data_IF_017458556267
#
_entry.id   IF_017458556267
#
_cell.length_a   1.000
_cell.length_b   1.000
_cell.length_c   1.000
_cell.angle_alpha   90.00
_cell.angle_beta   90.00
_cell.angle_gamma   90.00
#
_symmetry.space_group_name_H-M   'P 1'
#
loop_
_entity.id
_entity.type
_entity.pdbx_description
1 polymer ?
#
# COMPACT_ATOMS: atom_id res chain seq x y z
N UNK A 1 15.56 13.59 -1.80
CA UNK A 1 14.40 14.04 -1.20
C UNK A 1 14.95 15.35 -0.86
N UNK A 2 14.58 16.09 -1.19
CA UNK A 2 14.85 17.81 -0.43
C UNK A 2 13.67 18.36 -0.27
N UNK A 3 12.72 17.88 -0.45
CA UNK A 3 10.98 18.76 -0.50
C UNK A 3 10.70 17.99 0.96
N UNK A 4 10.56 16.75 1.23
CA UNK A 4 9.77 16.06 1.84
C UNK A 4 10.87 16.28 3.29
N UNK A 5 9.64 16.74 4.41
CA UNK A 5 9.94 17.11 5.83
C UNK A 5 9.85 15.45 6.53
N UNK A 6 10.63 15.97 7.37
CA UNK A 6 11.03 14.90 8.41
C UNK A 6 9.94 13.29 8.47
N UNK A 7 8.51 14.40 9.13
CA UNK A 7 7.68 14.43 10.11
C UNK A 7 6.98 13.03 8.89
N UNK A 8 6.43 13.59 8.29
CA UNK A 8 5.91 12.44 6.92
C UNK A 8 6.75 11.45 6.33
N UNK A 9 8.05 11.94 6.23
CA UNK A 9 9.13 11.07 5.77
C UNK A 9 8.92 9.70 6.84
N UNK A 10 8.92 9.93 7.94
CA UNK A 10 9.41 8.82 9.08
C UNK A 10 7.32 8.13 9.41
N UNK A 11 6.92 9.14 9.08
CA UNK A 11 5.45 8.18 9.13
C UNK A 11 4.92 7.37 7.79
N UNK A 12 5.64 7.38 6.67
CA UNK A 12 5.50 6.67 5.46
C UNK A 12 6.66 5.27 5.75
N UNK A 13 7.60 5.67 6.58
CA UNK A 13 8.56 4.48 6.72
C UNK A 13 7.63 3.78 7.97
N UNK A 14 7.69 3.58 8.41
CA UNK A 14 6.42 3.10 9.42
C UNK A 14 5.50 2.44 9.13
N UNK A 15 4.73 2.82 7.97
CA UNK A 15 3.45 2.62 7.32
C UNK A 15 4.07 1.27 5.81
N UNK A 16 5.22 1.37 5.49
CA UNK A 16 6.16 0.69 4.72
C UNK A 16 6.85 -0.71 5.58
N UNK A 17 6.54 -0.67 7.18
CA UNK A 17 7.00 -2.03 7.94
C UNK A 17 8.67 -1.61 8.33
N UNK A 18 9.20 -1.16 7.87
CA UNK A 18 10.93 -0.44 7.41
C UNK A 18 11.45 0.71 8.39
N UNK A 19 11.40 1.21 9.15
CA UNK A 19 12.12 2.33 9.57
C UNK A 19 13.40 2.77 9.44
N UNK A 20 14.09 2.67 8.07
CA UNK A 20 14.89 2.89 7.26
C UNK A 20 15.31 4.00 7.69
N UNK A 21 15.18 5.31 8.25
CA UNK A 21 15.81 6.11 8.33
C UNK A 21 16.77 6.15 10.14
N UNK A 22 16.27 4.94 10.44
CA UNK A 22 17.25 4.33 11.74
C UNK A 22 17.99 3.61 11.57
N UNK A 23 17.55 2.68 10.36
CA UNK A 23 18.14 1.18 10.23
C UNK A 23 19.06 1.30 9.48
N UNK A 24 18.38 1.80 8.18
CA UNK A 24 19.29 1.79 7.35
C UNK A 24 21.30 1.75 7.01
N UNK A 25 21.82 1.12 6.51
CA UNK A 25 23.52 1.49 7.05
C UNK A 25 23.91 1.32 7.99
N UNK A 26 23.63 0.40 8.70
CA UNK A 26 23.66 -0.13 10.41
C UNK A 26 24.64 -1.00 9.86
N UNK A 27 24.20 -2.47 9.19
CA UNK A 27 24.46 -3.46 9.01
C UNK A 27 26.21 -3.21 8.13
N UNK A 28 25.68 -2.66 6.85
CA UNK A 28 27.07 -2.09 6.58
C UNK A 28 28.24 -1.68 7.08
N UNK A 29 27.49 -1.16 8.09
CA UNK A 29 28.73 -0.06 8.94
C UNK A 29 29.48 -1.36 10.03
N UNK A 30 28.57 -2.43 10.48
CA UNK A 30 29.06 -3.26 10.93
C UNK A 30 29.44 -4.16 10.56
N UNK A 31 29.21 -4.37 9.73
CA UNK A 31 30.11 -5.70 8.52
C UNK A 31 31.83 -5.39 8.52
N UNK A 32 32.06 -4.18 8.11
CA UNK A 32 32.98 -2.87 8.32
C UNK A 32 34.52 -3.62 9.22
N UNK A 33 33.45 -3.46 10.55
CA UNK A 33 34.13 -3.54 11.77
C UNK A 33 33.62 -4.62 12.78
N UNK A 34 33.57 -6.19 12.30
CA UNK A 34 32.92 -7.05 13.46
C UNK A 34 33.18 -6.71 14.71
N UNK A 35 34.49 -6.87 14.69
CA UNK A 35 35.25 -6.93 16.44
C UNK A 35 35.36 -5.82 16.85
N UNK A 36 35.42 -4.55 16.25
CA UNK A 36 34.85 -3.05 17.14
C UNK A 36 33.80 -3.15 17.54
N UNK A 37 32.70 -3.69 16.72
CA UNK A 37 30.79 -3.87 16.85
C UNK A 37 30.74 -4.21 18.00
N UNK A 38 31.34 -5.22 18.30
CA UNK A 38 31.03 -6.27 19.54
C UNK A 38 31.67 -5.82 20.62
N UNK A 39 33.31 -4.99 20.38
CA UNK A 39 33.57 -4.22 21.72
C UNK A 39 33.07 -3.24 21.96
N UNK A 40 32.32 -2.43 21.08
CA UNK A 40 31.68 -1.36 21.38
C UNK A 40 30.19 -1.68 22.11
N UNK A 41 29.85 -2.44 21.32
CA UNK A 41 28.36 -2.87 22.15
C UNK A 41 28.54 -3.21 23.87
N UNK A 42 29.93 -4.12 23.72
CA UNK A 42 30.15 -4.52 25.63
C UNK A 42 30.02 -3.78 26.12
N UNK A 43 31.68 -2.91 25.85
CA UNK A 43 32.14 -2.01 26.36
C UNK A 43 31.64 -0.68 26.65
N UNK A 44 31.13 0.20 25.44
CA UNK A 44 30.47 1.26 25.57
C UNK A 44 29.13 1.38 25.95
N UNK A 45 28.95 2.54 26.74
CA UNK A 45 27.58 2.69 27.21
C UNK A 45 27.44 3.70 26.50
N UNK A 46 27.84 4.71 25.46
CA UNK A 46 27.09 5.25 24.86
C UNK A 46 27.00 4.51 23.59
N UNK A 47 27.28 3.93 22.79
CA UNK A 47 27.55 2.93 21.95
C UNK A 47 26.01 1.80 22.07
N UNK A 48 25.75 1.59 23.15
CA UNK A 48 24.32 1.05 24.20
C UNK A 48 23.41 1.95 23.70
N UNK A 49 23.75 2.86 24.18
CA UNK A 49 22.36 4.05 24.08
C UNK A 49 21.79 4.62 22.92
N UNK A 50 23.30 4.88 21.76
CA UNK A 50 22.83 4.19 20.53
C UNK A 50 22.50 3.46 19.85
N UNK A 51 22.73 2.06 19.92
CA UNK A 51 21.87 1.31 19.81
C UNK A 51 20.39 1.31 19.99
N UNK A 52 20.09 1.55 21.40
CA UNK A 52 18.67 1.25 22.07
C UNK A 52 17.60 2.25 20.95
N UNK A 53 18.08 2.96 20.31
CA UNK A 53 17.10 3.52 19.14
C UNK A 53 17.15 2.09 18.14
N UNK A 54 17.98 2.14 17.65
CA UNK A 54 17.83 0.70 16.39
C UNK A 54 17.31 -0.14 16.92
N UNK A 55 17.35 -0.73 18.54
CA UNK A 55 16.40 -1.90 19.07
C UNK A 55 15.00 -1.86 18.88
N UNK A 56 14.81 -0.24 18.93
CA UNK A 56 13.11 -0.01 19.29
C UNK A 56 12.69 0.09 17.72
N UNK A 57 13.60 0.51 16.71
CA UNK A 57 13.47 0.37 15.44
C UNK A 57 13.26 -0.94 14.82
N UNK A 58 14.18 -1.64 15.03
CA UNK A 58 13.88 -3.50 14.64
C UNK A 58 12.94 -4.05 15.27
N UNK A 59 12.47 -3.63 16.87
CA UNK A 59 11.15 -4.06 17.36
C UNK A 59 9.74 -3.93 16.24
N UNK A 60 10.04 -3.29 15.30
CA UNK A 60 8.91 -2.74 14.54
C UNK A 60 9.02 -2.86 13.71
N UNK A 61 10.12 -3.08 12.58
CA UNK A 61 10.78 -3.52 11.42
C UNK A 61 10.61 -4.43 11.05
N UNK A 62 9.68 -4.98 9.52
CA UNK A 62 9.55 -6.66 9.07
C UNK A 62 10.69 -6.58 7.80
N UNK A 63 11.38 -7.12 7.13
CA UNK A 63 11.93 -7.09 5.46
C UNK A 63 10.79 -7.78 4.80
N UNK A 64 9.71 -8.72 5.47
CA UNK A 64 9.28 -9.66 4.80
C UNK A 64 7.89 -8.78 4.91
N UNK A 65 7.82 -7.83 5.40
CA UNK A 65 6.64 -6.57 5.46
C UNK A 65 6.87 -5.85 4.46
N UNK A 66 8.26 -5.35 4.25
CA UNK A 66 8.18 -4.45 3.25
C UNK A 66 8.29 -5.03 1.90
N UNK A 67 9.11 -6.57 2.46
CA UNK A 67 8.85 -7.24 0.26
C UNK A 67 7.53 -7.68 -0.16
N UNK A 68 6.68 -7.67 0.89
CA UNK A 68 4.87 -7.91 0.97
C UNK A 68 4.69 -6.68 0.10
N UNK A 69 4.75 -5.50 0.66
CA UNK A 69 4.44 -4.58 -0.51
C UNK A 69 5.21 -3.39 -1.36
N UNK A 70 7.00 -4.18 -1.88
CA UNK A 70 7.40 -4.69 -3.00
C UNK A 70 6.98 -5.46 -3.65
N UNK A 71 6.21 -6.65 -3.75
CA UNK A 71 5.97 -7.98 -4.44
C UNK A 71 4.06 -6.96 -5.08
N UNK A 72 3.90 -6.39 -4.13
CA UNK A 72 2.65 -6.25 -4.50
C UNK A 72 2.37 -4.94 -5.81
N UNK A 73 3.66 -4.23 -5.48
CA UNK A 73 3.81 -3.24 -6.45
C UNK A 73 4.52 -3.58 -7.90
N UNK A 74 4.70 -5.30 -7.77
CA UNK A 74 5.26 -5.75 -9.56
C UNK A 74 4.12 -6.60 -9.96
N UNK A 75 3.47 -6.19 -11.56
CA UNK A 75 2.74 -6.46 -12.35
C UNK A 75 2.91 -8.23 -12.19
N UNK A 76 4.09 -8.72 -12.22
CA UNK A 76 4.31 -10.06 -12.73
C UNK A 76 3.85 -11.04 -11.72
N UNK A 77 3.46 -10.58 -10.49
CA UNK A 77 2.88 -11.32 -9.25
C UNK A 77 1.32 -11.55 -9.54
N UNK A 78 0.79 -10.32 -10.35
CA UNK A 78 -0.74 -10.19 -10.07
C UNK A 78 -0.66 -11.31 -11.43
N UNK A 79 -0.28 -11.20 -12.41
CA UNK A 79 0.01 -11.93 -13.92
C UNK A 79 -0.31 -13.61 -13.33
N UNK A 80 1.20 -13.74 -12.45
CA UNK A 80 0.84 -14.90 -12.03
C UNK A 80 -0.16 -15.73 -10.90
N UNK A 81 -0.54 -14.60 -10.23
CA UNK A 81 -1.98 -15.03 -9.35
C UNK A 81 -2.93 -15.28 -10.61
N UNK A 82 -3.21 -14.40 -11.43
CA UNK A 82 -3.99 -14.55 -12.39
C UNK A 82 -4.14 -16.06 -13.41
N UNK A 83 -2.52 -16.66 -13.43
CA UNK A 83 -2.49 -17.96 -14.27
C UNK A 83 -2.33 -19.12 -13.64
N UNK A 84 -2.77 -18.67 -12.19
CA UNK A 84 -3.26 -19.64 -11.26
C UNK A 84 -5.01 -19.73 -10.68
N UNK A 85 -5.54 -18.25 -10.99
CA UNK A 85 -7.21 -18.26 -10.57
C UNK A 85 -8.29 -19.29 -11.51
N UNK A 86 -8.89 -20.08 -10.98
CA UNK A 86 -10.01 -20.64 -11.60
C UNK A 86 -11.24 -19.61 -12.25
N UNK A 87 -11.26 -18.88 -11.46
CA UNK A 87 -12.72 -17.95 -11.35
C UNK A 87 -12.02 -17.05 -12.79
N UNK A 88 -12.76 -17.58 -14.04
CA UNK A 88 -12.55 -16.19 -15.06
C UNK A 88 -12.67 -14.64 -14.80
N UNK A 89 -13.35 -13.82 -14.00
CA UNK A 89 -14.17 -13.19 -13.38
C UNK A 89 -12.76 -12.20 -12.64
N UNK A 90 -12.46 -13.05 -11.57
CA UNK A 90 -11.11 -12.71 -10.97
C UNK A 90 -9.51 -12.67 -11.47
N UNK A 91 -9.46 -14.03 -12.90
CA UNK A 91 -8.58 -13.63 -13.62
C UNK A 91 -8.35 -12.56 -14.10
N UNK A 92 -9.77 -12.07 -14.64
CA UNK A 92 -9.45 -10.60 -15.55
C UNK A 92 -9.04 -9.58 -14.76
N UNK A 93 -9.77 -9.75 -13.27
CA UNK A 93 -9.42 -8.37 -12.38
C UNK A 93 -8.04 -8.47 -11.89
N UNK A 94 -7.47 -9.85 -11.48
CA UNK A 94 -5.75 -9.88 -11.49
C UNK A 94 -5.16 -9.10 -12.93
N UNK A 95 -5.48 -9.39 -13.79
CA UNK A 95 -4.77 -9.04 -15.22
C UNK A 95 -5.05 -7.30 -15.00
N UNK A 96 -5.94 -6.99 -14.77
CA UNK A 96 -6.66 -5.65 -14.65
C UNK A 96 -5.49 -4.84 -13.75
N UNK A 97 -5.56 -4.96 -12.61
CA UNK A 97 -4.24 -4.72 -11.93
C UNK A 97 -3.14 -4.56 -12.26
N UNK A 98 -2.42 -5.70 -12.92
CA UNK A 98 -0.89 -5.92 -13.39
C UNK A 98 -0.96 -4.77 -14.09
N UNK A 99 -1.87 -4.55 -15.52
CA UNK A 99 -1.61 -3.37 -16.41
C UNK A 99 -2.17 -2.21 -15.93
N UNK A 100 -2.60 -1.81 -15.13
CA UNK A 100 -2.49 -0.91 -14.06
C UNK A 100 -1.31 -0.09 -13.31
N UNK A 101 -1.07 -1.31 -13.11
CA UNK A 101 0.60 -1.23 -11.58
C UNK A 101 1.90 -0.72 -13.22
N UNK A 102 1.61 -1.62 -14.81
CA UNK A 102 3.05 -1.25 -15.66
C UNK A 102 2.95 0.08 -15.56
N UNK A 103 1.77 0.85 -15.78
CA UNK A 103 1.83 2.17 -15.78
C UNK A 103 2.78 3.42 -14.49
N UNK A 104 2.95 2.49 -13.55
CA UNK A 104 3.75 3.56 -12.98
C UNK A 104 4.85 2.92 -12.83
N UNK A 105 5.05 1.91 -13.51
CA UNK A 105 6.77 1.75 -14.12
C UNK A 105 7.79 1.74 -12.54
N UNK A 106 7.02 1.27 -11.55
CA UNK A 106 7.44 1.44 -10.25
C UNK A 106 8.75 0.13 -9.94
N UNK A 107 8.03 -1.11 -10.30
CA UNK A 107 8.29 -2.45 -9.59
C UNK A 107 10.20 -2.44 -10.03
N UNK A 108 10.98 -2.27 -11.11
CA UNK A 108 12.10 -2.43 -10.93
C UNK A 108 12.95 -1.42 -10.08
N UNK A 109 12.65 -0.35 -9.98
CA UNK A 109 13.07 1.05 -8.93
C UNK A 109 12.87 0.30 -7.45
N UNK A 110 11.52 -0.42 -7.22
CA UNK A 110 11.50 -0.68 -5.74
C UNK A 110 12.02 -2.04 -5.47
N UNK A 111 12.22 -3.14 -6.13
CA UNK A 111 13.09 -4.29 -6.25
C UNK A 111 14.45 -4.16 -5.99
N UNK A 112 15.12 -3.47 -6.77
CA UNK A 112 15.95 -2.46 -6.21
C UNK A 112 16.67 -2.26 -4.99
N UNK A 113 15.46 -1.49 -5.17
CA UNK A 113 16.13 -0.85 -3.42
C UNK A 113 15.28 -1.92 -2.28
N UNK A 114 14.95 -2.66 -2.48
CA UNK A 114 14.70 -3.93 -1.53
C UNK A 114 15.48 -4.55 -1.43
N UNK A 115 16.45 -5.08 -2.43
CA UNK A 115 17.58 -5.77 -2.43
C UNK A 115 18.46 -5.19 -1.18
N UNK A 116 19.06 -3.70 -1.73
CA UNK A 116 19.48 -2.98 -0.44
C UNK A 116 19.70 -2.86 0.70
N UNK A 117 18.53 -2.84 1.08
CA UNK A 117 17.55 -2.60 2.40
C UNK A 117 18.23 -4.45 3.09
N UNK A 118 17.90 -5.33 2.26
CA UNK A 118 17.73 -6.73 2.93
C UNK A 118 19.27 -7.06 2.76
N UNK A 119 20.45 -6.72 1.76
CA UNK A 119 21.88 -6.93 2.10
C UNK A 119 22.00 -6.23 3.12
N UNK A 120 21.76 -5.07 3.46
CA UNK A 120 22.25 -4.60 4.50
C UNK A 120 21.84 -5.28 6.13
N UNK A 121 20.73 -5.43 5.46
CA UNK A 121 19.86 -6.34 7.11
C UNK A 121 20.41 -7.57 7.50
N UNK A 122 21.02 -8.15 6.42
CA UNK A 122 21.63 -9.68 6.78
C UNK A 122 22.91 -9.34 7.48
N UNK A 123 23.86 -8.16 6.79
CA UNK A 123 25.16 -8.09 7.44
C UNK A 123 24.73 -7.88 8.96
N UNK A 124 23.37 -6.80 9.44
CA UNK A 124 23.45 -6.40 10.62
C UNK A 124 22.76 -7.33 11.49
N UNK A 125 22.12 -8.81 10.85
CA UNK A 125 21.87 -10.15 12.01
C UNK A 125 23.37 -10.50 11.72
N UNK A 126 24.45 -10.84 11.33
CA UNK A 126 25.87 -11.29 11.40
C UNK A 126 26.29 -10.64 12.44
N UNK A 127 26.26 -9.49 12.38
CA UNK A 127 26.96 -8.69 13.57
C UNK A 127 26.13 -8.45 15.05
N UNK A 128 24.79 -8.42 14.78
CA UNK A 128 23.80 -8.83 15.90
C UNK A 128 23.00 -9.57 15.88
N UNK A 129 23.00 -10.87 16.26
CA UNK A 129 22.09 -12.31 15.99
C UNK A 129 20.90 -12.11 16.84
N UNK A 130 20.99 -11.66 17.95
CA UNK A 130 19.86 -11.46 19.24
C UNK A 130 19.37 -10.18 18.72
N UNK A 131 19.21 -9.37 17.91
CA UNK A 131 19.02 -8.37 17.59
C UNK A 131 16.57 -8.50 17.91
N UNK A 132 16.26 -7.50 18.13
CA UNK A 132 14.82 -7.47 18.02
C UNK A 132 13.84 -7.85 16.56
N UNK A 133 12.90 -8.61 16.86
CA UNK A 133 12.19 -8.70 15.49
C UNK A 133 10.79 -8.29 16.23
N UNK A 134 9.85 -7.95 15.50
CA UNK A 134 8.67 -7.01 14.85
C UNK A 134 7.63 -8.12 15.65
N UNK A 135 6.91 -7.78 16.96
CA UNK A 135 6.12 -8.51 17.63
C UNK A 135 4.90 -9.62 16.33
N UNK A 136 4.07 -10.56 16.61
CA UNK A 136 3.29 -11.15 15.91
C UNK A 136 2.19 -10.04 15.57
N UNK A 137 1.55 -9.74 16.51
CA UNK A 137 -0.02 -8.82 16.83
C UNK A 137 0.49 -7.56 15.10
N UNK A 138 1.86 -6.92 15.49
CA UNK A 138 1.84 -6.09 14.50
C UNK A 138 1.81 -6.21 13.34
N UNK A 139 2.92 -7.71 12.92
CA UNK A 139 3.45 -8.02 12.12
C UNK A 139 1.83 -8.55 11.24
N UNK A 140 0.75 -9.03 12.02
CA UNK A 140 -0.42 -9.65 11.35
C UNK A 140 -1.36 -8.55 10.92
N UNK A 141 -0.96 -6.86 11.80
CA UNK A 141 -1.39 -5.98 11.39
C UNK A 141 -1.14 -5.67 9.70
N UNK A 142 0.54 -5.03 9.83
CA UNK A 142 0.51 -4.82 8.22
C UNK A 142 0.32 -5.68 7.20
N UNK A 143 0.42 -7.47 7.80
CA UNK A 143 -0.41 -8.32 6.84
C UNK A 143 -1.84 -8.31 6.35
N UNK A 144 -2.70 -8.15 7.10
CA UNK A 144 -3.99 -7.58 6.74
C UNK A 144 -4.50 -6.21 6.45
N UNK A 145 -3.46 -5.31 6.31
CA UNK A 145 -3.45 -4.08 5.65
C UNK A 145 -3.16 -4.07 4.13
N UNK A 146 -2.46 -5.06 3.88
CA UNK A 146 -1.59 -5.60 2.75
C UNK A 146 -2.71 -5.81 1.90
N UNK A 147 -3.30 -6.94 2.42
CA UNK A 147 -4.44 -7.75 1.72
C UNK A 147 -5.60 -7.17 1.79
N UNK A 148 -6.14 -6.23 2.41
CA UNK A 148 -7.36 -4.82 2.06
C UNK A 148 -7.01 -4.30 0.92
N UNK A 149 -5.22 -3.60 0.88
CA UNK A 149 -4.97 -2.44 -0.62
C UNK A 149 -5.42 -3.73 -1.85
N UNK A 150 -4.50 -5.50 -1.68
CA UNK A 150 -4.88 -6.34 -2.62
C UNK A 150 -6.42 -6.36 -2.85
N UNK A 151 -7.39 -6.22 -2.02
CA UNK A 151 -8.32 -6.78 -2.34
C UNK A 151 -9.28 -5.10 -3.43
N UNK A 152 -9.15 -4.56 -2.53
CA UNK A 152 -9.13 -3.00 -2.94
C UNK A 152 -9.13 -2.81 -4.03
N UNK A 153 -7.72 -2.69 -4.78
CA UNK A 153 -7.35 -3.03 -6.12
C UNK A 153 -7.87 -3.77 -6.92
N UNK A 154 -7.83 -5.07 -6.52
CA UNK A 154 -8.91 -5.80 -6.78
C UNK A 154 -10.67 -5.62 -7.51
N UNK A 155 -11.23 -4.95 -6.40
CA UNK A 155 -12.36 -4.17 -6.62
C UNK A 155 -12.36 -3.29 -7.78
N UNK A 156 -11.66 -2.35 -7.16
CA UNK A 156 -11.67 -1.29 -8.85
C UNK A 156 -11.23 -1.93 -10.21
N UNK A 157 -10.69 -2.73 -10.58
CA UNK A 157 -11.18 -3.27 -11.90
C UNK A 157 -12.56 -3.55 -12.05
N UNK A 158 -13.25 -4.21 -11.37
CA UNK A 158 -14.71 -4.04 -11.66
C UNK A 158 -15.42 -2.61 -12.02
N UNK A 159 -15.17 -1.54 -11.76
CA UNK A 159 -15.34 -0.46 -11.91
C UNK A 159 -16.09 -0.34 -13.43
N UNK A 160 -17.08 -0.29 -14.00
CA UNK A 160 -17.55 -0.12 -14.78
C UNK A 160 -17.13 1.16 -15.77
N UNK A 161 -16.84 1.09 -17.33
CA UNK A 161 -16.49 2.09 -17.97
C UNK A 161 -17.25 3.05 -18.13
N UNK A 162 -17.07 4.34 -17.79
CA UNK A 162 -17.42 5.98 -18.14
C UNK A 162 -16.85 6.74 -19.15
N UNK A 163 -17.09 7.35 -19.57
CA UNK A 163 -16.91 8.51 -20.84
C UNK A 163 -16.35 9.78 -19.63
N UNK A 164 -15.57 10.16 -20.18
CA UNK A 164 -15.01 11.09 -19.10
C UNK A 164 -15.66 12.06 -18.62
N UNK A 165 -15.34 12.35 -17.59
CA UNK A 165 -16.72 13.46 -16.92
C UNK A 165 -15.82 14.35 -16.42
N UNK A 166 -15.87 15.13 -16.38
CA UNK A 166 -14.90 16.76 -15.96
C UNK A 166 -13.81 16.95 -15.82
N UNK A 167 -13.29 15.95 -16.96
CA UNK A 167 -11.84 16.30 -17.35
C UNK A 167 -11.10 14.63 -16.52
N UNK A 168 -11.86 13.61 -16.00
CA UNK A 168 -11.02 12.93 -15.39
C UNK A 168 -11.37 11.54 -16.42
N UNK A 169 -10.35 10.89 -16.82
CA UNK A 169 -10.28 9.55 -17.56
C UNK A 169 -10.90 8.38 -16.56
N UNK A 170 -10.45 7.08 -17.46
CA UNK A 170 -10.56 5.68 -16.68
C UNK A 170 -9.27 5.46 -15.65
N UNK A 171 -8.36 6.00 -16.55
CA UNK A 171 -7.03 5.63 -16.13
C UNK A 171 -6.14 6.41 -15.12
N UNK A 172 -6.61 7.43 -15.20
CA UNK A 172 -7.10 8.94 -13.77
C UNK A 172 -7.51 8.07 -13.01
N UNK A 173 -8.73 7.62 -13.19
CA UNK A 173 -9.40 6.82 -11.68
C UNK A 173 -8.66 5.59 -10.94
N UNK A 174 -8.21 4.74 -11.78
CA UNK A 174 -6.74 3.85 -11.44
C UNK A 174 -5.99 4.39 -10.93
N UNK A 175 -5.39 4.97 -11.68
CA UNK A 175 -4.21 5.50 -10.61
C UNK A 175 -4.44 6.10 -9.43
N UNK A 176 -5.70 7.02 -9.16
CA UNK A 176 -6.05 7.56 -8.15
C UNK A 176 -6.26 6.11 -6.98
N UNK A 177 -6.77 5.70 -6.98
CA UNK A 177 -7.07 4.46 -6.57
C UNK A 177 -6.46 3.70 -6.06
N UNK A 178 -5.11 3.42 -6.90
CA UNK A 178 -3.82 2.83 -7.03
C UNK A 178 -2.68 3.63 -6.12
N UNK A 179 -3.11 5.09 -5.63
CA UNK A 179 -2.32 5.79 -4.80
C UNK A 179 -3.11 5.79 -3.43
N UNK A 180 -3.81 5.11 -3.42
CA UNK A 180 -5.20 5.00 -2.25
C UNK A 180 -5.94 6.55 -2.01
N UNK A 181 -5.95 7.48 -3.07
CA UNK A 181 -6.69 8.46 -2.89
C UNK A 181 -8.56 8.70 -2.65
N UNK A 182 -8.56 7.37 -2.06
CA UNK A 182 -10.35 7.04 -2.18
C UNK A 182 -11.44 7.97 -1.83
N UNK A 183 -10.79 8.82 -1.29
CA UNK A 183 -12.09 10.05 -0.85
C UNK A 183 -12.13 11.14 -2.08
N UNK A 184 -11.18 11.01 -2.80
CA UNK A 184 -11.35 11.75 -4.21
C UNK A 184 -12.10 10.75 -5.06
N UNK A 185 -11.20 9.37 -5.29
CA UNK A 185 -12.13 8.78 -6.37
C UNK A 185 -13.39 8.66 -6.08
N UNK A 186 -13.96 8.52 -4.60
CA UNK A 186 -15.37 8.16 -4.24
C UNK A 186 -16.67 9.59 -5.02
N UNK A 187 -15.85 10.63 -5.25
CA UNK A 187 -16.13 11.49 -5.82
C UNK A 187 -16.34 11.38 -7.31
N UNK A 188 -15.57 11.36 -8.02
CA UNK A 188 -15.69 10.65 -9.33
C UNK A 188 -16.56 9.65 -9.64
N UNK A 189 -16.76 8.73 -8.77
CA UNK A 189 -17.68 7.73 -8.77
C UNK A 189 -19.28 7.91 -8.49
N UNK A 190 -19.24 8.93 -7.72
CA UNK A 190 -20.62 9.43 -7.02
C UNK A 190 -21.26 10.10 -8.34
N UNK A 191 -20.30 11.09 -9.24
CA UNK A 191 -20.99 12.00 -10.24
C UNK A 191 -20.99 10.71 -11.71
N UNK A 192 -20.37 9.74 -11.86
CA UNK A 192 -20.28 9.01 -13.04
C UNK A 192 -21.15 7.66 -12.64
N UNK A 193 -22.16 7.75 -11.31
CA UNK A 193 -22.97 6.30 -11.42
C UNK A 193 -23.27 6.88 -9.73
N UNK A 194 -24.50 7.81 -10.61
CA UNK A 194 -25.58 8.45 -9.37
C UNK A 194 -26.07 7.19 -8.90
N UNK A 195 -26.32 6.47 -7.50
CA UNK A 195 -27.09 6.13 -6.60
C UNK A 195 -28.84 5.59 -7.12
N UNK A 196 -29.25 7.11 -6.86
CA UNK A 196 -30.61 7.10 -7.20
C UNK A 196 -30.52 8.05 -8.31
N UNK A 197 -31.56 7.27 -9.62
CA UNK A 197 -32.10 8.27 -10.95
C UNK A 197 -32.50 9.63 -9.42
N UNK A 198 -31.75 10.52 -9.89
CA UNK A 198 -32.96 11.79 -9.10
C UNK A 198 -33.39 11.92 -11.32
N UNK A 199 -34.52 12.25 -10.81
CA UNK A 199 -35.64 12.45 -12.21
C UNK A 199 -35.05 13.39 -12.88
N UNK A 200 -33.81 13.40 -14.01
CA UNK A 200 -33.72 14.01 -14.75
C UNK A 200 -34.70 14.62 -15.30
N UNK A 201 -35.23 15.22 -14.98
CA UNK A 201 -36.18 16.07 -15.80
C UNK A 201 -36.21 16.56 -17.28
N UNK A 202 -36.50 15.25 -17.64
CA UNK A 202 -36.53 14.88 -19.52
C UNK A 202 -37.31 15.98 -20.35
N UNK A 203 -36.57 16.86 -20.16
CA UNK A 203 -37.57 18.05 -21.36
C UNK A 203 -37.65 16.95 -22.19
N UNK A 204 -39.56 16.84 -22.25
CA UNK A 204 -40.15 15.87 -23.21
C UNK A 204 -39.71 16.56 -24.71
N UNK A 205 -39.22 16.26 -25.39
CA UNK A 205 -38.95 16.81 -26.99
C UNK A 205 -39.93 16.02 -27.39
N UNK A 206 -40.91 15.23 -27.34
CA UNK A 206 -42.21 14.42 -27.99
C UNK A 206 -41.68 13.40 -29.36
N UNK A 207 -40.16 13.46 -29.46
CA UNK A 207 -39.88 11.97 -29.88
C UNK A 207 -40.12 11.01 -29.33
N UNK A 208 -40.20 9.92 -29.27
CA UNK A 208 -40.14 8.42 -29.13
C UNK A 208 -38.54 7.82 -29.07
N UNK A 209 -37.99 8.45 -27.94
CA UNK A 209 -36.98 7.78 -27.75
C UNK A 209 -36.81 6.62 -27.20
N UNK A 210 -35.48 5.93 -27.21
CA UNK A 210 -34.95 4.40 -26.38
C UNK A 210 -35.36 4.72 -24.94
N UNK A 211 -36.36 3.34 -24.36
CA UNK A 211 -36.86 3.89 -22.97
C UNK A 211 -35.24 3.45 -22.53
N UNK A 212 -34.87 4.77 -21.85
CA UNK A 212 -34.02 4.29 -20.55
C UNK A 212 -34.42 3.65 -19.74
N UNK A 213 -34.24 2.87 -19.24
CA UNK A 213 -34.42 2.32 -18.00
C UNK A 213 -33.41 3.07 -17.21
N UNK A 214 -34.18 3.85 -16.26
CA UNK A 214 -33.17 4.73 -15.60
C UNK A 214 -32.48 4.02 -14.62
N UNK A 215 -31.43 3.38 -14.97
CA UNK A 215 -30.64 2.20 -14.03
C UNK A 215 -30.21 2.86 -13.18
N UNK A 216 -30.75 2.71 -12.01
CA UNK A 216 -29.92 2.65 -10.76
C UNK A 216 -28.45 2.18 -10.42
N UNK A 217 -27.49 2.55 -10.37
CA UNK A 217 -26.27 1.90 -9.93
C UNK A 217 -25.90 1.63 -8.42
N UNK A 218 -27.12 1.07 -8.47
CA UNK A 218 -27.41 0.59 -6.65
C UNK A 218 -26.71 -0.45 -6.18
N UNK A 219 -26.36 -1.61 -7.60
CA UNK A 219 -25.58 -2.55 -7.54
C UNK A 219 -24.19 -2.48 -7.44
N UNK A 220 -23.69 -1.20 -7.87
CA UNK A 220 -22.44 -0.72 -8.31
C UNK A 220 -21.95 -0.51 -6.63
N UNK A 221 -22.73 0.34 -6.22
CA UNK A 221 -22.66 1.15 -4.69
C UNK A 221 -22.37 -0.37 -3.97
N UNK A 222 -23.36 -1.75 -3.60
CA UNK A 222 -23.48 -2.24 -2.75
C UNK A 222 -22.08 -3.07 -2.94
N UNK A 223 -21.83 -3.48 -3.80
CA UNK A 223 -20.82 -4.74 -4.45
C UNK A 223 -19.20 -4.15 -4.72
N UNK A 224 -19.13 -2.91 -4.87
CA UNK A 224 -17.91 -2.19 -5.59
C UNK A 224 -17.34 -1.12 -4.93
N UNK A 225 -18.74 0.27 -4.71
CA UNK A 225 -17.80 1.11 -4.09
C UNK A 225 -17.85 1.71 -2.54
N UNK A 226 -18.75 0.79 -2.10
CA UNK A 226 -18.85 0.74 -0.80
C UNK A 226 -17.79 -0.31 -0.19
N UNK A 227 -17.81 -1.63 -0.58
CA UNK A 227 -16.47 -2.19 -0.32
C UNK A 227 -15.33 -1.39 -0.21
N UNK A 228 -15.23 -0.59 -1.51
CA UNK A 228 -13.85 -0.06 -1.73
C UNK A 228 -13.60 1.08 -0.34
N UNK A 229 -14.82 1.88 -0.05
CA UNK A 229 -14.77 2.36 1.13
C UNK A 229 -14.55 1.67 2.75
N UNK A 230 -15.41 0.62 3.05
CA UNK A 230 -15.11 -0.02 4.30
C UNK A 230 -13.37 -0.50 3.71
N UNK A 231 -12.68 -0.79 3.05
CA UNK A 231 -11.68 -1.76 2.69
C UNK A 231 -10.59 0.16 3.32
N UNK A 232 -10.53 0.82 2.69
CA UNK A 232 -10.06 2.19 3.02
C UNK A 232 -9.77 2.75 4.28
N UNK A 233 -11.09 2.84 5.21
CA UNK A 233 -11.66 2.86 6.26
C UNK A 233 -10.78 1.84 7.58
N UNK A 234 -10.59 0.62 7.18
CA UNK A 234 -10.01 -0.55 7.86
C UNK A 234 -8.66 -0.48 7.43
N UNK A 235 -7.35 0.12 6.36
CA UNK A 235 -6.70 0.48 6.25
C UNK A 235 -6.14 1.44 6.74
N UNK A 236 -7.01 3.07 7.35
CA UNK A 236 -6.62 3.77 8.22
C UNK A 236 -6.38 3.58 9.29
N UNK A 237 -7.63 2.55 9.85
CA UNK A 237 -7.77 2.28 11.67
C UNK A 237 -6.20 1.26 11.81
N UNK A 238 -5.89 0.55 11.00
CA UNK A 238 -4.71 -0.23 11.17
C UNK A 238 -3.20 0.88 10.91
N UNK A 239 -3.55 1.72 10.22
CA UNK A 239 -2.59 2.61 10.39
C UNK A 239 -2.33 3.38 11.47
N UNK A 240 -3.11 4.23 12.13
CA UNK A 240 -3.30 4.33 13.05
C UNK A 240 -2.81 3.48 14.08
N UNK A 241 -3.36 1.97 14.17
CA UNK A 241 -2.86 1.25 15.40
C UNK A 241 -1.23 0.78 15.37
N UNK A 242 -0.59 0.74 14.19
CA UNK A 242 0.64 0.61 13.55
C UNK A 242 1.54 1.83 13.84
N UNK A 243 0.58 2.89 14.26
CA UNK A 243 1.52 4.17 14.32
C UNK A 243 1.59 4.26 16.14
N UNK A 244 0.78 3.71 16.66
CA UNK A 244 0.23 3.96 18.28
C UNK A 244 1.26 2.70 18.68
N UNK A 245 1.39 1.44 18.11
CA UNK A 245 2.34 0.39 18.63
C UNK A 245 3.86 0.68 18.73
N UNK A 246 4.32 1.90 17.45
CA UNK A 246 5.31 2.08 17.40
C UNK A 246 5.99 3.31 18.55
N UNK A 247 4.74 3.83 19.08
CA UNK A 247 5.02 5.17 19.79
C UNK A 247 4.76 6.22 19.01
N UNK A 248 4.79 6.58 18.07
CA UNK A 248 4.60 7.85 17.06
C UNK A 248 3.86 8.77 17.37
N UNK A 249 3.43 9.38 18.11
CA UNK A 249 2.55 10.28 18.54
C UNK A 249 2.31 11.50 17.92
N UNK A 250 1.74 12.15 16.68
CA UNK A 250 2.09 13.70 16.20
C UNK A 250 1.08 13.77 15.53
#
# INVERSE_FOLDING_TARGET
>A
PRELRAIPNNALLQQLGWCANTLQGLGAAAARHPETFDALRDDSPRFRRALDFAEHALAHSSTDVLRAIVVSLDPGVWLDRADHATDPAHRQALVGVARALERFDLWAITQSMFRRIQSDHLALRVAWPDMPQMALDTLLLHAIRIALIDHLWTLSTRIPYFSPRHGVTREALDDMILRLEIPTAQRVLAEAFPASAEISQTLDFGEPGPQMQEASYSREHAEIFRPIQTCFDLIREISIAVAHDIGAFG
#
